data_IF_727358494197
#
_entry.id   IF_727358494197
#
_cell.length_a   1.000
_cell.length_b   1.000
_cell.length_c   1.000
_cell.angle_alpha   90.00
_cell.angle_beta   90.00
_cell.angle_gamma   90.00
#
_symmetry.space_group_name_H-M   'P 1'
#
loop_
_entity.id
_entity.type
_entity.pdbx_description
1 polymer ?
#
# COMPACT_ATOMS: atom_id res chain seq x y z
N UNK A 1 25.35 3.17 -28.87
CA UNK A 1 25.27 3.45 -27.51
C UNK A 1 23.77 3.42 -26.66
N UNK A 2 23.24 2.04 -26.94
CA UNK A 2 22.21 1.85 -26.45
C UNK A 2 21.70 1.98 -25.07
N UNK A 3 20.97 2.99 -25.17
CA UNK A 3 19.97 3.63 -23.91
C UNK A 3 19.50 2.51 -23.31
N UNK A 4 19.90 1.75 -22.08
CA UNK A 4 18.80 1.05 -21.39
C UNK A 4 17.90 1.86 -20.34
N UNK A 5 17.01 2.22 -21.37
CA UNK A 5 15.93 2.47 -20.40
C UNK A 5 15.31 1.67 -19.62
N UNK A 6 15.39 2.14 -18.31
CA UNK A 6 15.07 1.52 -17.11
C UNK A 6 13.58 1.52 -17.56
N UNK A 7 12.68 0.28 -17.93
CA UNK A 7 11.23 0.17 -17.83
C UNK A 7 10.83 0.05 -16.29
N UNK A 8 9.74 0.91 -15.91
CA UNK A 8 9.57 1.45 -14.59
C UNK A 8 9.25 0.00 -13.76
N UNK A 9 8.96 -1.20 -13.94
CA UNK A 9 8.65 -2.04 -13.62
C UNK A 9 9.56 -3.22 -14.48
N UNK A 10 10.83 -2.95 -13.49
CA UNK A 10 12.03 -4.31 -13.43
C UNK A 10 10.51 -5.39 -12.55
N UNK A 11 10.50 -6.29 -13.31
CA UNK A 11 10.31 -7.64 -13.09
C UNK A 11 11.19 -8.41 -12.34
N UNK A 12 11.73 -7.89 -10.90
CA UNK A 12 12.64 -8.57 -10.33
C UNK A 12 12.03 -9.62 -9.33
N UNK A 13 10.80 -10.06 -9.24
CA UNK A 13 10.21 -10.81 -8.93
C UNK A 13 10.30 -12.15 -9.46
N UNK A 14 10.30 -12.08 -11.26
CA UNK A 14 10.61 -13.53 -11.80
C UNK A 14 11.36 -14.86 -11.73
N UNK A 15 12.40 -14.08 -10.71
CA UNK A 15 12.95 -15.40 -9.92
C UNK A 15 13.01 -15.87 -9.00
N UNK A 16 11.83 -15.28 -7.95
CA UNK A 16 11.26 -15.78 -6.85
C UNK A 16 10.05 -16.90 -6.92
N UNK A 17 9.97 -17.88 -6.09
CA UNK A 17 9.07 -18.68 -6.19
C UNK A 17 7.58 -18.02 -6.40
N UNK A 18 6.89 -18.63 -7.40
CA UNK A 18 5.81 -18.18 -7.18
C UNK A 18 4.91 -17.82 -6.06
N UNK A 19 4.46 -18.30 -4.92
CA UNK A 19 4.16 -18.00 -3.72
C UNK A 19 4.71 -16.63 -3.44
N UNK A 20 6.38 -16.70 -2.84
CA UNK A 20 6.86 -15.39 -2.72
C UNK A 20 6.96 -14.26 -3.37
N UNK A 21 6.85 -14.12 -4.36
CA UNK A 21 6.81 -13.35 -6.00
C UNK A 21 5.19 -12.61 -5.51
N UNK A 22 4.25 -13.26 -5.51
CA UNK A 22 3.06 -13.22 -5.39
C UNK A 22 2.70 -12.37 -3.72
N UNK A 23 3.25 -13.00 -2.56
CA UNK A 23 3.08 -12.52 -1.36
C UNK A 23 3.62 -11.19 -1.12
N UNK A 24 4.73 -10.83 -2.09
CA UNK A 24 5.39 -9.26 -2.13
C UNK A 24 4.79 -8.50 -2.80
N UNK A 25 4.28 -8.74 -3.92
CA UNK A 25 3.28 -7.81 -5.31
C UNK A 25 2.21 -7.67 -4.10
N UNK A 26 1.41 -8.73 -3.05
CA UNK A 26 -0.04 -8.35 -2.88
C UNK A 26 0.25 -7.61 -1.56
N UNK A 27 1.43 -7.59 -0.70
CA UNK A 27 1.88 -6.86 0.89
C UNK A 27 2.33 -5.23 0.13
N UNK A 28 3.07 -5.36 -0.99
CA UNK A 28 3.23 -3.66 -1.23
C UNK A 28 2.02 -3.42 -1.96
N UNK A 29 0.90 -3.29 -3.03
CA UNK A 29 -0.16 -3.71 -3.28
C UNK A 29 -1.33 -3.32 -2.08
N UNK A 30 -1.27 -4.37 -1.17
CA UNK A 30 -1.69 -3.62 0.17
C UNK A 30 -1.73 -2.52 0.93
N UNK A 31 -0.38 -2.33 1.08
CA UNK A 31 0.35 -0.80 1.85
C UNK A 31 -0.01 0.13 0.63
N UNK A 32 -0.10 0.09 -0.30
CA UNK A 32 -0.27 1.32 -1.11
C UNK A 32 -1.34 1.80 -0.90
N UNK A 33 -2.24 1.12 -0.97
CA UNK A 33 -3.89 1.15 -1.39
C UNK A 33 -4.29 1.51 -0.29
N UNK A 34 -3.80 1.20 1.05
CA UNK A 34 -4.26 1.39 2.15
C UNK A 34 -3.57 2.63 2.89
N UNK A 35 -3.04 3.28 2.41
CA UNK A 35 -2.41 4.63 2.91
C UNK A 35 -2.65 5.76 2.03
N UNK A 36 -3.50 5.25 0.32
CA UNK A 36 -4.39 6.04 -0.72
C UNK A 36 -5.48 6.03 0.27
N UNK A 37 -6.05 4.65 0.28
CA UNK A 37 -7.50 5.39 0.97
C UNK A 37 -8.10 6.16 2.46
N UNK A 38 -6.64 5.91 3.15
CA UNK A 38 -6.64 6.41 4.45
C UNK A 38 -6.47 8.05 3.71
N UNK A 39 -5.62 8.20 3.75
CA UNK A 39 -4.88 9.44 2.72
C UNK A 39 -6.53 10.41 2.66
N UNK A 40 -6.93 9.77 1.76
CA UNK A 40 -8.52 10.03 0.85
C UNK A 40 -9.54 9.94 2.08
N UNK A 41 -9.43 9.54 3.00
CA UNK A 41 -10.32 9.54 3.90
C UNK A 41 -10.41 10.33 5.14
N UNK A 42 -8.91 11.23 5.35
CA UNK A 42 -8.50 12.35 5.97
C UNK A 42 -8.16 11.73 7.72
N UNK A 43 -7.86 10.51 7.56
CA UNK A 43 -7.64 9.67 8.90
C UNK A 43 -9.02 8.81 9.51
N UNK A 44 -10.09 9.05 8.81
CA UNK A 44 -11.11 8.30 9.19
C UNK A 44 -10.80 6.57 8.45
N UNK A 45 -11.40 6.06 9.36
CA UNK A 45 -11.30 4.39 8.72
C UNK A 45 -12.69 4.23 8.47
N UNK A 46 -13.69 4.58 9.04
CA UNK A 46 -14.82 4.75 8.57
C UNK A 46 -15.19 4.75 6.95
N UNK A 47 -15.03 6.05 6.81
CA UNK A 47 -14.91 6.41 5.33
C UNK A 47 -14.08 5.51 4.48
N UNK A 48 -13.12 5.73 5.11
CA UNK A 48 -12.11 4.76 3.92
C UNK A 48 -12.56 3.15 4.13
N UNK A 49 -13.49 2.49 5.02
CA UNK A 49 -13.80 1.22 4.67
C UNK A 49 -15.10 1.38 4.23
N UNK A 50 -15.80 2.26 3.87
CA UNK A 50 -17.30 3.01 2.76
C UNK A 50 -16.51 3.23 1.51
N UNK A 51 -15.25 3.28 1.32
CA UNK A 51 -14.82 3.91 0.22
C UNK A 51 -13.86 2.58 -0.76
N UNK A 52 -13.45 2.00 0.34
CA UNK A 52 -12.85 0.59 -0.16
C UNK A 52 -13.67 -0.45 -0.29
N UNK A 53 -15.41 -0.51 0.10
CA UNK A 53 -16.26 -0.86 -0.30
C UNK A 53 -15.77 -2.73 1.16
N UNK A 54 -15.44 -2.51 2.18
CA UNK A 54 -14.98 -3.22 2.58
C UNK A 54 -15.25 -3.14 3.93
N UNK A 55 -15.26 -4.11 5.38
CA UNK A 55 -15.76 -3.42 6.91
C UNK A 55 -14.15 -3.18 7.37
N UNK A 56 -14.95 -1.94 8.36
CA UNK A 56 -13.81 -1.37 9.21
C UNK A 56 -12.58 -3.04 9.85
N UNK A 57 -13.02 -3.49 10.27
CA UNK A 57 -12.40 -4.98 10.77
C UNK A 57 -11.60 -5.68 10.25
N UNK A 58 -11.58 -5.20 8.79
CA UNK A 58 -10.83 -5.77 7.76
C UNK A 58 -9.46 -5.04 7.26
N UNK A 59 -9.75 -3.98 7.05
CA UNK A 59 -9.12 -2.84 7.47
C UNK A 59 -7.89 -2.13 8.69
N UNK A 60 -8.20 -2.84 9.41
CA UNK A 60 -7.44 -2.81 10.92
C UNK A 60 -6.82 -4.13 10.81
N UNK A 61 -7.04 -5.59 10.52
CA UNK A 61 -6.29 -6.64 10.39
C UNK A 61 -5.44 -6.66 8.82
N UNK A 62 -5.70 -6.03 8.08
CA UNK A 62 -4.71 -5.47 6.80
C UNK A 62 -3.43 -4.42 7.42
N UNK A 63 -3.87 -3.26 8.31
CA UNK A 63 -3.28 -2.55 8.68
C UNK A 63 -1.86 -3.29 9.57
N UNK A 64 -2.58 -4.44 11.01
CA UNK A 64 -2.10 -4.80 11.54
C UNK A 64 -0.75 -5.85 10.46
N UNK A 65 -1.48 -6.23 9.74
CA UNK A 65 -0.18 -7.50 9.27
C UNK A 65 0.60 -6.97 8.37
N UNK A 66 0.18 -5.40 7.48
CA UNK A 66 1.48 -4.57 7.28
C UNK A 66 2.43 -3.34 7.96
N UNK A 67 1.56 -3.76 9.18
CA UNK A 67 2.35 -2.93 9.92
C UNK A 67 2.42 -0.80 10.12
N UNK A 68 1.22 -0.55 9.36
CA UNK A 68 0.53 0.82 8.34
C UNK A 68 0.15 1.64 9.93
N UNK A 69 -0.16 1.09 10.84
CA UNK A 69 -0.18 2.61 11.70
C UNK A 69 0.29 3.72 11.52
N UNK A 70 1.72 3.39 11.93
CA UNK A 70 3.00 4.65 11.74
C UNK A 70 3.28 5.25 10.65
N UNK A 71 3.22 4.66 9.24
CA UNK A 71 3.29 5.01 8.17
C UNK A 71 2.16 5.79 7.64
N UNK A 72 0.89 5.25 7.89
CA UNK A 72 -0.34 6.32 6.88
C UNK A 72 -0.54 7.34 8.49
N UNK A 73 -0.06 7.39 9.22
CA UNK A 73 0.14 9.02 10.57
C UNK A 73 1.22 9.64 10.00
N UNK A 74 2.54 9.63 9.70
CA UNK A 74 3.50 9.93 9.46
C UNK A 74 3.79 10.51 8.05
N UNK A 75 2.59 10.31 6.82
CA UNK A 75 2.11 10.92 5.75
C UNK A 75 1.29 11.63 6.16
N UNK A 76 0.87 11.76 6.82
CA UNK A 76 -0.10 13.26 7.62
C UNK A 76 0.86 14.41 8.03
N UNK A 77 1.82 13.98 8.43
CA UNK A 77 2.68 15.55 8.64
C UNK A 77 3.52 16.17 7.91
N UNK A 78 3.36 16.01 6.48
CA UNK A 78 3.82 16.61 5.36
C UNK A 78 3.03 17.42 3.99
N UNK A 79 2.07 18.70 4.65
CA UNK A 79 2.36 20.18 3.92
C UNK A 79 1.78 20.95 4.68
N UNK A 80 2.62 21.37 5.26
CA UNK A 80 2.92 23.04 5.60
C UNK A 80 3.89 23.94 5.04
N UNK A 81 4.03 24.09 3.92
CA UNK A 81 4.20 25.53 3.05
C UNK A 81 3.78 25.91 2.09
#
# INVERSE_FOLDING_TARGET
>A
MSSHIPMPFTFEWVDEPYHAARDRVTAEFERRYLSSIVAQAGGNMSKAARIAGIDRTTIYRLMEKHGLYRDALISQGGLGT
#
